data_IF_257900456027
#
_entry.id   IF_257900456027
#
_cell.length_a   1.000
_cell.length_b   1.000
_cell.length_c   1.000
_cell.angle_alpha   90.00
_cell.angle_beta   90.00
_cell.angle_gamma   90.00
#
_symmetry.space_group_name_H-M   'P 1'
#
loop_
_entity.id
_entity.type
_entity.pdbx_description
1 polymer ?
#
# COMPACT_ATOMS: atom_id res chain seq x y z
N UNK A 1 -2.88 18.02 21.99
CA UNK A 1 -3.74 19.08 21.03
C UNK A 1 -2.11 18.29 19.88
N UNK A 2 -2.69 17.06 18.75
CA UNK A 2 -1.63 16.80 18.37
C UNK A 2 -0.97 17.83 16.99
N UNK A 3 0.48 18.41 17.15
CA UNK A 3 1.22 19.13 16.43
C UNK A 3 1.59 18.87 14.93
N UNK A 4 1.23 19.81 13.70
CA UNK A 4 2.00 18.93 12.72
C UNK A 4 3.22 18.46 12.47
N UNK A 5 3.75 17.84 11.89
CA UNK A 5 4.94 17.12 11.91
C UNK A 5 5.81 18.04 10.48
N UNK A 6 5.77 19.94 10.66
CA UNK A 6 6.07 20.57 9.21
C UNK A 6 7.65 21.20 9.47
N UNK A 7 8.39 20.56 10.17
CA UNK A 7 9.65 21.06 10.60
C UNK A 7 10.70 20.09 10.78
N UNK A 8 11.74 20.15 9.94
CA UNK A 8 12.67 19.11 9.68
C UNK A 8 14.27 19.40 10.67
N UNK A 9 13.58 18.88 12.39
CA UNK A 9 14.87 18.47 13.32
C UNK A 9 14.24 17.18 13.78
N UNK A 10 13.47 16.56 12.94
CA UNK A 10 13.52 15.08 13.87
C UNK A 10 13.20 13.86 12.81
N UNK A 11 13.88 12.86 13.05
CA UNK A 11 14.25 11.71 12.57
C UNK A 11 12.79 11.15 12.84
N UNK A 12 11.46 11.74 12.96
CA UNK A 12 10.28 11.00 13.97
C UNK A 12 9.02 10.71 12.82
N UNK A 13 9.57 9.65 11.89
CA UNK A 13 9.41 8.88 10.95
C UNK A 13 9.56 7.05 10.79
N UNK A 14 8.98 6.29 10.71
CA UNK A 14 9.03 5.37 10.41
C UNK A 14 10.53 5.62 9.35
N UNK A 15 11.44 5.25 9.71
CA UNK A 15 12.45 4.85 8.31
C UNK A 15 12.37 3.09 8.37
N UNK A 16 11.65 2.64 7.27
CA UNK A 16 11.95 1.38 7.11
C UNK A 16 12.84 1.15 5.67
N UNK A 17 13.93 0.62 5.72
CA UNK A 17 14.58 0.54 4.59
C UNK A 17 14.15 -0.48 3.52
N UNK A 18 13.70 0.53 1.76
CA UNK A 18 12.96 -0.36 0.98
C UNK A 18 13.70 -1.19 0.20
N UNK A 19 13.26 -2.71 -0.09
CA UNK A 19 14.25 -3.38 -0.75
C UNK A 19 13.17 -3.47 -2.10
N UNK A 20 13.84 -3.75 -3.51
CA UNK A 20 13.57 -3.76 -4.57
C UNK A 20 13.15 -5.45 -4.97
N UNK A 21 12.58 -5.89 -5.11
CA UNK A 21 12.62 -7.17 -5.84
C UNK A 21 11.20 -7.61 -7.01
N UNK A 22 11.78 -8.24 -7.62
CA UNK A 22 10.87 -8.38 -8.81
C UNK A 22 9.35 -9.77 -8.57
N UNK A 23 8.60 -9.33 -8.79
CA UNK A 23 7.68 -10.73 -8.69
C UNK A 23 7.25 -10.90 -10.17
N UNK A 24 5.56 -11.74 -9.84
CA UNK A 24 5.36 -12.53 -11.24
C UNK A 24 4.23 -11.43 -12.11
N UNK A 25 3.76 -10.50 -11.42
CA UNK A 25 3.25 -9.31 -11.73
C UNK A 25 3.95 -8.28 -12.31
N UNK A 26 4.44 -7.82 -11.42
CA UNK A 26 5.58 -6.67 -11.22
C UNK A 26 7.19 -6.95 -11.43
N UNK A 27 8.19 -6.23 -12.48
CA UNK A 27 9.25 -6.59 -12.19
C UNK A 27 10.12 -4.99 -11.71
N UNK A 28 9.70 -4.43 -10.82
CA UNK A 28 10.58 -3.06 -11.18
C UNK A 28 12.13 -3.37 -11.10
N UNK A 29 12.66 -4.24 -10.51
CA UNK A 29 14.19 -4.11 -10.42
C UNK A 29 14.58 -4.38 -11.91
N UNK A 30 14.36 -5.08 -12.91
CA UNK A 30 13.98 -5.06 -14.22
C UNK A 30 13.92 -4.12 -14.98
N UNK A 31 12.76 -3.00 -14.61
CA UNK A 31 12.98 -2.12 -15.28
C UNK A 31 13.38 -0.90 -14.83
N UNK A 32 14.31 -0.52 -13.52
CA UNK A 32 14.78 0.17 -13.18
C UNK A 32 16.43 -0.34 -13.73
N UNK A 33 16.90 -1.91 -14.17
CA UNK A 33 17.98 -2.02 -14.82
C UNK A 33 17.69 -1.56 -16.10
N UNK A 34 16.26 -1.40 -16.75
CA UNK A 34 16.22 -1.07 -18.13
C UNK A 34 16.46 0.35 -18.39
N UNK A 35 15.64 1.33 -17.11
CA UNK A 35 16.33 2.59 -17.07
C UNK A 35 17.37 3.06 -17.04
N UNK A 36 18.64 2.43 -16.24
CA UNK A 36 19.96 2.91 -16.54
C UNK A 36 20.86 2.50 -17.73
N UNK A 37 19.88 1.65 -18.37
CA UNK A 37 20.27 1.49 -19.59
C UNK A 37 19.91 2.79 -20.63
N UNK A 38 18.95 2.86 -20.68
CA UNK A 38 18.66 3.92 -21.68
C UNK A 38 18.90 5.43 -20.80
N UNK A 39 18.50 5.64 -19.72
CA UNK A 39 18.66 7.06 -19.51
C UNK A 39 20.55 6.86 -18.89
N UNK A 40 21.08 6.81 -19.57
CA UNK A 40 23.12 6.98 -18.92
C UNK A 40 23.34 8.48 -18.26
N UNK A 41 23.02 7.99 -16.78
CA UNK A 41 24.23 9.81 -16.19
C UNK A 41 25.21 9.07 -15.66
N UNK A 42 26.31 9.87 -15.96
CA UNK A 42 27.88 9.74 -15.83
C UNK A 42 27.68 9.55 -13.88
N UNK A 43 28.68 9.12 -13.28
CA UNK A 43 28.91 8.90 -11.84
C UNK A 43 28.72 9.93 -10.94
N UNK A 44 29.75 10.70 -11.94
CA UNK A 44 30.12 12.32 -11.01
C UNK A 44 28.46 13.61 -11.22
N UNK A 45 27.89 13.00 -11.80
CA UNK A 45 26.68 13.27 -12.26
C UNK A 45 25.32 13.24 -11.28
N UNK A 46 25.52 11.76 -10.21
CA UNK A 46 24.11 11.04 -9.91
C UNK A 46 23.53 11.47 -8.81
N UNK A 47 24.39 12.84 -8.49
CA UNK A 47 24.10 13.32 -7.14
C UNK A 47 22.88 14.17 -7.49
N UNK A 48 23.23 14.89 -8.61
CA UNK A 48 22.64 15.94 -8.72
C UNK A 48 21.43 16.03 -10.05
N UNK A 49 21.15 14.76 -10.61
CA UNK A 49 20.50 14.01 -11.57
C UNK A 49 19.10 13.58 -11.16
N UNK A 50 17.79 13.88 -10.96
CA UNK A 50 16.85 12.79 -10.60
C UNK A 50 16.69 11.84 -11.41
N UNK A 51 17.08 10.74 -10.61
CA UNK A 51 16.58 9.29 -10.97
C UNK A 51 15.59 8.83 -12.08
N UNK A 52 14.30 10.15 -11.98
CA UNK A 52 13.06 9.69 -12.23
C UNK A 52 13.09 10.75 -13.16
N UNK A 53 13.06 11.56 -14.62
CA UNK A 53 12.74 12.51 -15.53
C UNK A 53 12.13 12.33 -16.65
N UNK A 54 11.62 13.52 -16.83
CA UNK A 54 11.27 13.71 -18.46
C UNK A 54 12.62 13.92 -19.59
N UNK A 55 12.12 13.29 -20.85
CA UNK A 55 13.51 13.90 -21.52
C UNK A 55 13.61 15.63 -21.62
N UNK A 56 13.01 16.36 -20.87
CA UNK A 56 13.78 17.47 -20.72
C UNK A 56 14.83 17.81 -19.43
N UNK A 57 14.71 16.55 -18.89
CA UNK A 57 15.85 16.71 -17.97
C UNK A 57 15.24 16.77 -16.16
N UNK A 58 14.18 17.69 -16.41
CA UNK A 58 13.17 17.48 -15.11
C UNK A 58 12.54 16.64 -14.29
N UNK A 59 12.74 16.52 -13.17
CA UNK A 59 12.37 15.53 -12.43
C UNK A 59 10.69 15.24 -12.69
N UNK A 60 9.94 14.39 -12.08
CA UNK A 60 9.01 14.00 -12.16
C UNK A 60 8.36 14.85 -11.19
N UNK A 61 6.51 15.58 -11.12
CA UNK A 61 6.04 15.76 -10.32
C UNK A 61 4.77 15.07 -10.44
N UNK A 62 4.42 15.86 -8.72
CA UNK A 62 3.04 14.85 -8.25
C UNK A 62 1.68 14.65 -9.49
N UNK A 63 1.77 15.88 -10.39
CA UNK A 63 1.21 15.91 -11.09
C UNK A 63 0.96 15.37 -12.03
N UNK A 64 2.50 14.95 -12.93
CA UNK A 64 2.97 14.47 -14.13
C UNK A 64 2.44 13.09 -13.42
N UNK A 65 2.82 12.32 -12.44
CA UNK A 65 2.86 10.92 -12.07
C UNK A 65 1.06 10.54 -11.66
N UNK A 66 -0.08 11.16 -11.79
CA UNK A 66 -1.44 11.48 -11.52
C UNK A 66 -2.14 11.19 -12.98
N UNK A 67 -1.21 12.52 -13.85
CA UNK A 67 -1.92 12.24 -15.43
C UNK A 67 -1.53 11.17 -16.22
N UNK A 68 -0.05 10.42 -15.73
CA UNK A 68 -0.04 9.32 -16.18
C UNK A 68 -0.51 8.13 -15.61
N UNK A 69 -1.10 7.85 -14.62
CA UNK A 69 -2.33 7.22 -14.08
C UNK A 69 -3.59 7.16 -14.34
N UNK A 70 -3.69 8.69 -14.91
CA UNK A 70 -5.04 8.61 -15.47
C UNK A 70 -5.27 8.10 -16.87
N UNK A 71 -4.13 8.82 -17.23
CA UNK A 71 -3.80 7.81 -18.84
C UNK A 71 -4.11 6.13 -19.06
N UNK A 72 -3.42 5.99 -18.38
CA UNK A 72 -3.49 4.06 -17.88
C UNK A 72 -4.64 3.75 -17.72
N UNK A 73 -5.45 4.31 -16.61
CA UNK A 73 -6.63 3.90 -16.29
C UNK A 73 -7.81 4.20 -17.71
N UNK A 74 -7.55 5.08 -17.98
CA UNK A 74 -8.62 5.69 -19.54
C UNK A 74 -7.88 4.68 -20.69
N UNK A 75 -6.80 3.79 -20.81
CA UNK A 75 -6.80 2.91 -21.65
C UNK A 75 -7.18 1.45 -21.68
N UNK A 76 -7.23 1.68 -20.39
CA UNK A 76 -8.06 -0.02 -19.82
C UNK A 76 -9.73 -0.18 -19.42
N UNK A 77 -9.91 1.05 -20.12
CA UNK A 77 -11.64 1.46 -20.14
C UNK A 77 -12.34 1.93 -18.07
N UNK A 78 -11.18 2.35 -17.46
CA UNK A 78 -11.59 2.75 -16.81
C UNK A 78 -11.84 4.34 -16.70
N UNK A 79 -12.91 4.91 -14.99
CA UNK A 79 -12.54 6.08 -15.33
C UNK A 79 -11.71 6.99 -14.12
N UNK A 80 -11.10 7.52 -15.45
CA UNK A 80 -9.80 8.40 -14.96
C UNK A 80 -10.06 9.21 -13.61
N UNK A 81 -11.16 9.74 -13.67
CA UNK A 81 -11.18 10.52 -12.26
C UNK A 81 -11.27 10.28 -11.32
N UNK A 82 -11.11 8.82 -10.72
CA UNK A 82 -11.28 8.19 -9.73
C UNK A 82 -10.04 7.41 -9.31
N UNK A 83 -8.76 7.99 -10.32
CA UNK A 83 -7.72 7.23 -10.24
C UNK A 83 -6.25 8.76 -10.11
N UNK A 84 -5.40 7.88 -9.31
CA UNK A 84 -4.20 9.41 -9.14
C UNK A 84 -3.35 8.42 -8.24
N UNK A 85 -2.33 9.50 -7.86
CA UNK A 85 -0.91 8.56 -7.23
C UNK A 85 -1.23 8.12 -6.10
N UNK A 86 -2.51 8.63 -5.06
CA UNK A 86 -2.89 7.84 -4.03
C UNK A 86 -3.90 6.63 -4.41
N UNK A 87 -4.04 6.03 -5.49
CA UNK A 87 -4.99 5.14 -6.06
C UNK A 87 -3.68 3.89 -5.61
N UNK A 88 -2.26 3.90 -6.47
CA UNK A 88 -1.36 3.02 -6.23
C UNK A 88 -0.81 2.92 -4.64
N UNK A 89 -1.05 3.86 -3.52
CA UNK A 89 -0.96 3.06 -2.57
C UNK A 89 -1.92 2.62 -1.56
N UNK A 90 -2.99 2.83 -2.36
CA UNK A 90 -4.52 1.90 -1.46
C UNK A 90 -4.06 0.30 -2.32
N UNK A 91 -3.87 0.83 -3.71
CA UNK A 91 -3.57 -0.68 -4.29
C UNK A 91 -2.41 -1.53 -3.68
N UNK A 92 -1.46 -1.28 -3.30
CA UNK A 92 -0.03 -1.22 -2.61
C UNK A 92 -0.68 -1.83 -1.63
N UNK A 93 -1.04 -1.39 -0.56
CA UNK A 93 -1.93 -2.19 0.98
C UNK A 93 -2.96 -2.79 0.58
N UNK A 94 -3.51 -2.90 -0.29
CA UNK A 94 -4.49 -3.65 -0.31
C UNK A 94 -4.53 -5.07 -1.28
N UNK A 95 -3.25 -4.75 -1.58
CA UNK A 95 -2.06 -6.23 -2.17
C UNK A 95 -1.37 -6.67 -1.05
N UNK A 96 -0.79 -6.06 -0.19
CA UNK A 96 -0.04 -6.68 0.88
C UNK A 96 -1.23 -7.41 1.83
N UNK A 97 -2.48 -7.01 1.89
CA UNK A 97 -3.49 -7.47 2.57
C UNK A 97 -3.83 -8.90 1.99
N UNK A 98 -3.95 -8.66 0.56
CA UNK A 98 -4.78 -9.92 -0.05
C UNK A 98 -3.33 -10.83 -0.10
N UNK A 99 -2.23 -10.62 0.21
CA UNK A 99 -0.85 -11.70 0.72
C UNK A 99 -0.96 -11.96 2.31
N UNK A 100 -2.04 -11.71 2.74
CA UNK A 100 -1.67 -12.11 4.41
C UNK A 100 -0.45 -11.30 5.01
N UNK A 101 0.28 -10.27 4.58
CA UNK A 101 1.17 -9.53 5.25
C UNK A 101 0.61 -9.22 6.22
N UNK A 102 1.44 -9.17 7.87
CA UNK A 102 1.10 -8.39 8.55
C UNK A 102 0.73 -7.03 8.74
N UNK A 103 -0.17 -6.15 9.69
CA UNK A 103 -0.65 -5.22 9.54
C UNK A 103 0.47 -4.40 9.70
N UNK A 104 1.21 -4.73 11.30
CA UNK A 104 2.63 -4.24 11.93
C UNK A 104 3.64 -3.90 10.32
N UNK A 105 3.68 -4.92 9.57
CA UNK A 105 4.35 -5.15 8.20
C UNK A 105 3.90 -3.27 7.31
N UNK A 106 2.71 -3.87 6.87
CA UNK A 106 2.08 -2.32 6.12
C UNK A 106 2.23 -1.51 6.85
N UNK A 107 1.88 -1.48 8.04
CA UNK A 107 2.48 0.26 8.81
C UNK A 107 3.57 0.80 8.51
N UNK A 108 4.77 -0.38 8.26
CA UNK A 108 5.95 0.20 8.58
C UNK A 108 6.04 0.46 7.23
N UNK A 109 5.95 -0.04 6.41
CA UNK A 109 6.35 -0.07 4.79
C UNK A 109 5.71 1.34 4.25
N UNK A 110 4.78 1.41 4.64
CA UNK A 110 3.53 2.82 4.45
C UNK A 110 4.00 3.67 5.09
N UNK A 111 4.69 3.81 6.11
CA UNK A 111 5.11 4.73 7.35
C UNK A 111 4.02 5.48 7.60
N UNK A 112 2.68 4.14 8.11
CA UNK A 112 1.83 5.12 8.87
C UNK A 112 2.04 4.47 10.30
N UNK A 113 2.38 5.80 11.44
CA UNK A 113 1.93 6.53 12.65
C UNK A 113 0.94 5.77 13.65
N UNK A 114 -0.22 5.72 13.39
CA UNK A 114 -1.80 5.12 13.18
C UNK A 114 -2.50 4.33 12.22
N UNK A 115 -3.66 3.77 13.23
CA UNK A 115 -5.00 3.20 12.06
C UNK A 115 -5.27 3.90 11.07
N UNK A 116 -4.66 5.44 10.41
CA UNK A 116 -5.05 5.70 9.13
C UNK A 116 -4.49 4.65 7.90
N UNK A 117 -3.78 4.12 8.17
CA UNK A 117 -3.70 2.88 7.01
C UNK A 117 -5.00 1.88 6.60
N UNK A 118 -5.81 1.67 7.65
CA UNK A 118 -7.01 1.33 7.15
C UNK A 118 -7.88 1.86 5.92
N UNK A 119 -7.96 2.56 5.92
CA UNK A 119 -8.54 3.92 4.99
C UNK A 119 -7.80 3.60 3.84
N UNK A 120 -6.45 2.55 3.87
CA UNK A 120 -6.13 2.32 2.07
C UNK A 120 -6.22 1.08 1.97
N UNK A 121 -6.88 0.23 2.96
CA UNK A 121 -7.00 -1.14 2.73
C UNK A 121 -8.27 -1.23 2.62
N UNK A 122 -8.35 -2.03 0.89
CA UNK A 122 -9.97 -2.69 0.43
C UNK A 122 -9.61 -4.25 0.60
N UNK A 123 -10.83 -4.57 1.05
CA UNK A 123 -10.55 -6.09 1.15
C UNK A 123 -11.29 -6.55 -0.13
N UNK A 124 -11.24 -7.63 -0.69
CA UNK A 124 -10.89 -8.60 -1.78
C UNK A 124 -10.99 -10.17 -1.81
N UNK A 125 -11.35 -11.07 -2.77
CA UNK A 125 -12.20 -12.09 -2.32
C UNK A 125 -10.81 -13.41 -2.47
N UNK A 126 -9.71 -12.57 -2.25
CA UNK A 126 -8.42 -13.97 -1.61
C UNK A 126 -8.70 -13.10 0.00
N UNK A 127 -9.27 -11.74 0.67
CA UNK A 127 -9.25 -11.85 2.24
C UNK A 127 -10.88 -12.18 2.71
N UNK A 128 -11.65 -12.57 1.47
CA UNK A 128 -12.84 -12.97 2.17
C UNK A 128 -13.10 -14.25 2.05
N UNK A 129 -12.47 -15.17 1.17
CA UNK A 129 -11.83 -16.69 1.26
C UNK A 129 -10.77 -16.97 2.54
N UNK A 130 -9.73 -16.55 3.57
CA UNK A 130 -9.22 -16.60 3.72
C UNK A 130 -10.08 -16.71 5.73
N UNK A 131 -10.63 -15.14 5.61
CA UNK A 131 -11.92 -14.91 6.72
C UNK A 131 -12.48 -16.56 6.59
N UNK A 132 -13.61 -16.86 5.48
CA UNK A 132 -14.50 -17.79 5.55
C UNK A 132 -13.71 -19.21 5.97
N UNK A 133 -12.80 -19.28 5.59
CA UNK A 133 -12.00 -20.63 5.73
C UNK A 133 -11.67 -20.50 7.33
N UNK A 134 -10.73 -19.56 7.75
CA UNK A 134 -10.70 -19.55 9.58
C UNK A 134 -11.83 -19.74 10.07
N UNK A 135 -12.85 -18.81 9.77
CA UNK A 135 -14.43 -18.68 10.74
C UNK A 135 -14.91 -20.47 10.90
N UNK A 136 -14.90 -21.16 8.77
CA UNK A 136 -15.03 -22.56 9.53
C UNK A 136 -14.41 -23.65 9.93
N UNK A 137 -13.05 -23.25 9.83
CA UNK A 137 -12.18 -23.96 10.62
C UNK A 137 -11.76 -23.84 12.20
N UNK A 138 -12.20 -22.92 13.18
CA UNK A 138 -11.68 -22.57 14.12
C UNK A 138 -12.93 -23.08 15.14
N UNK A 139 -12.44 -23.71 15.88
CA UNK A 139 -13.65 -24.21 17.64
C UNK A 139 -13.51 -22.78 18.42
N UNK A 140 -14.28 -22.49 18.67
CA UNK A 140 -14.45 -21.52 19.89
C UNK A 140 -15.33 -22.09 21.00
N UNK A 141 -14.97 -21.16 22.31
CA UNK A 141 -16.00 -21.36 23.44
C UNK A 141 -17.59 -20.24 23.24
N UNK A 142 -18.43 -20.38 23.17
CA UNK A 142 -19.13 -19.84 23.62
C UNK A 142 -19.29 -19.72 24.97
N UNK A 143 -19.34 -18.21 25.64
CA UNK A 143 -18.95 -18.15 27.16
C UNK A 143 -20.68 -17.45 27.36
N UNK A 144 -21.54 -17.14 26.02
CA UNK A 144 -22.64 -16.54 26.24
C UNK A 144 -23.36 -17.53 26.71
N UNK A 145 -23.45 -18.66 25.61
CA UNK A 145 -24.17 -19.79 26.18
C UNK A 145 -23.91 -20.45 27.18
N UNK A 146 -22.84 -20.27 28.26
CA UNK A 146 -22.91 -21.17 29.58
C UNK A 146 -23.75 -20.25 30.43
N UNK A 147 -24.36 -19.16 30.16
CA UNK A 147 -24.98 -18.55 31.58
C UNK A 147 -26.79 -18.22 31.34
N UNK A 148 -27.02 -19.01 29.57
CA UNK A 148 -28.16 -19.12 30.16
C UNK A 148 -29.39 -20.11 30.37
N UNK A 149 -29.05 -20.30 31.55
CA UNK A 149 -29.76 -21.38 32.26
C UNK A 149 -30.73 -20.87 32.74
N UNK A 150 -30.97 -19.83 33.31
CA UNK A 150 -31.89 -19.28 34.49
C UNK A 150 -33.58 -18.52 33.79
N UNK A 151 -34.23 -19.21 32.55
CA UNK A 151 -35.84 -18.92 32.47
C UNK A 151 -36.74 -20.33 32.15
N UNK A 152 -36.50 -20.60 32.82
CA UNK A 152 -38.05 -22.15 33.70
C UNK A 152 -38.73 -21.15 34.77
N UNK A 153 -39.23 -20.09 34.63
CA UNK A 153 -40.41 -19.85 35.48
C UNK A 153 -41.47 -20.15 34.85
N UNK A 154 -42.11 -21.25 35.20
CA UNK A 154 -43.32 -21.98 34.73
C UNK A 154 -44.52 -20.98 34.85
N UNK A 155 -45.25 -21.16 33.73
CA UNK A 155 -46.46 -20.47 34.17
C UNK A 155 -47.78 -21.70 34.59
#
# INVERSE_FOLDING_TARGET
MMRPCKKLRYHGGKTVPVFLFDGSVLTPVQELLRLFRVDRVPPEAYATTPLFRRSSGVSFTTDYVREVVRFLMRSVGLPPGLYGGHSLRIGGASAALAANVSEAVIRAMGRWDSDVYELYLRGSLACARQMGSVIASTSYEDFEAMFDHEEFVRF
#
